data_IF_171731316692
#
_entry.id   IF_171731316692
#
_cell.length_a   1.000
_cell.length_b   1.000
_cell.length_c   1.000
_cell.angle_alpha   90.00
_cell.angle_beta   90.00
_cell.angle_gamma   90.00
#
_symmetry.space_group_name_H-M   'P 1'
#
loop_
_entity.id
_entity.type
_entity.pdbx_description
1 polymer ?
#
# COMPACT_ATOMS: atom_id res chain seq x y z
N UNK A 1 -7.51 -7.89 -21.02
CA UNK A 1 -8.80 -7.91 -20.42
C UNK A 1 -8.67 -6.14 -20.02
N UNK A 2 -10.29 -5.97 -20.38
CA UNK A 2 -10.37 -4.18 -19.90
C UNK A 2 -10.78 -4.46 -18.33
N UNK A 3 -10.74 -3.40 -17.28
CA UNK A 3 -11.11 -3.29 -15.87
C UNK A 3 -12.15 -3.17 -15.95
N UNK A 4 -12.88 -3.99 -14.84
CA UNK A 4 -14.68 -3.44 -14.59
C UNK A 4 -14.78 -2.14 -13.88
N UNK A 5 -16.03 -1.51 -14.44
CA UNK A 5 -16.17 0.28 -13.35
C UNK A 5 -15.59 -0.36 -11.89
N UNK A 6 -16.34 -1.59 -10.87
CA UNK A 6 -15.99 -1.98 -9.73
C UNK A 6 -14.18 -1.96 -9.47
N UNK A 7 -13.52 -2.84 -10.17
CA UNK A 7 -12.14 -2.91 -10.03
C UNK A 7 -11.57 -1.53 -10.18
N UNK A 8 -11.90 -0.47 -11.14
CA UNK A 8 -11.32 0.84 -10.90
C UNK A 8 -11.54 1.77 -9.79
N UNK A 9 -13.19 1.99 -9.33
CA UNK A 9 -13.16 2.48 -8.10
C UNK A 9 -12.61 1.89 -6.56
N UNK A 10 -12.91 0.57 -7.22
CA UNK A 10 -11.68 -0.47 -5.79
C UNK A 10 -10.23 0.34 -5.88
N UNK A 11 -9.68 0.35 -6.74
CA UNK A 11 -7.96 1.07 -7.16
C UNK A 11 -8.23 1.99 -6.75
N UNK A 12 -9.06 3.12 -7.39
CA UNK A 12 -8.88 4.51 -6.79
C UNK A 12 -9.31 4.39 -4.94
N UNK A 13 -9.92 3.76 -3.92
CA UNK A 13 -10.04 3.78 -2.90
C UNK A 13 -8.89 3.40 -2.37
N UNK A 14 -8.08 2.15 -3.07
CA UNK A 14 -6.73 1.66 -2.63
C UNK A 14 -5.75 3.16 -2.57
N UNK A 15 -5.67 3.49 -3.81
CA UNK A 15 -5.00 4.91 -3.75
C UNK A 15 -5.44 5.63 -3.07
N UNK A 16 -5.90 6.33 -2.94
CA UNK A 16 -6.59 7.10 -1.85
C UNK A 16 -5.60 6.77 -0.07
N UNK A 17 -6.09 5.60 0.17
CA UNK A 17 -5.54 4.81 1.47
C UNK A 17 -3.88 4.70 1.60
N UNK A 18 -3.38 4.42 -0.11
CA UNK A 18 -1.55 4.49 0.38
C UNK A 18 -1.58 6.19 0.17
N UNK A 19 -2.21 7.14 -0.13
CA UNK A 19 -1.78 8.10 -0.42
C UNK A 19 -1.62 8.51 1.20
N UNK A 20 -2.71 8.70 1.71
CA UNK A 20 -3.06 8.75 3.22
C UNK A 20 -1.30 8.22 4.34
N UNK A 21 -1.36 7.24 3.71
CA UNK A 21 -0.13 5.83 4.70
C UNK A 21 1.23 6.99 4.14
N UNK A 22 1.25 7.22 3.16
CA UNK A 22 2.55 8.47 2.59
C UNK A 22 2.72 9.18 3.29
N UNK A 23 1.49 10.31 3.27
CA UNK A 23 1.22 11.12 3.96
C UNK A 23 2.01 11.36 5.77
N UNK A 24 1.20 9.98 6.20
CA UNK A 24 2.33 9.70 7.44
C UNK A 24 3.53 9.86 7.87
N UNK A 25 3.71 8.50 6.84
CA UNK A 25 4.87 8.09 6.54
C UNK A 25 6.04 9.43 6.58
N UNK A 26 5.63 10.54 5.41
CA UNK A 26 6.40 11.89 5.12
C UNK A 26 6.20 12.70 6.28
N UNK A 27 5.20 12.69 6.99
CA UNK A 27 5.20 13.33 8.39
C UNK A 27 5.87 13.01 9.80
N UNK A 28 6.50 12.02 9.64
CA UNK A 28 7.37 11.16 10.28
C UNK A 28 6.74 10.73 11.51
N UNK A 29 4.91 10.09 11.17
CA UNK A 29 3.95 9.52 12.06
C UNK A 29 4.50 8.58 12.48
N UNK A 30 4.23 7.76 13.44
CA UNK A 30 4.74 6.44 14.16
C UNK A 30 3.29 5.64 12.71
N UNK A 31 3.80 4.47 12.52
CA UNK A 31 2.70 4.04 11.80
C UNK A 31 2.81 2.32 11.97
N UNK A 32 1.94 1.44 12.07
CA UNK A 32 1.89 -0.02 12.34
C UNK A 32 1.83 -0.23 10.80
N UNK A 33 3.34 -1.69 10.65
CA UNK A 33 3.70 -2.02 9.53
C UNK A 33 3.26 -2.88 9.05
N UNK A 34 1.88 -3.55 9.83
CA UNK A 34 0.81 -3.98 9.22
C UNK A 34 -0.47 -3.41 8.20
N UNK A 35 -0.57 -2.03 8.38
CA UNK A 35 -0.94 -1.32 7.11
C UNK A 35 -0.47 -1.35 5.83
N UNK A 36 0.64 -1.12 6.14
CA UNK A 36 1.91 -1.10 4.59
C UNK A 36 1.48 -2.51 4.42
N UNK A 37 1.56 -3.26 4.77
CA UNK A 37 1.43 -4.95 4.60
C UNK A 37 0.36 -5.39 3.50
N UNK A 38 -1.09 -5.26 4.14
CA UNK A 38 -2.31 -4.87 3.92
C UNK A 38 -2.27 -4.23 2.60
N UNK A 39 -2.03 -2.96 2.13
CA UNK A 39 -1.91 -2.50 1.11
C UNK A 39 -0.92 -2.57 0.22
N UNK A 40 0.20 -3.47 0.54
CA UNK A 40 0.93 -4.42 -0.16
C UNK A 40 0.13 -5.08 -0.70
N UNK A 41 -0.21 -6.36 -0.30
CA UNK A 41 -0.96 -7.96 -0.45
C UNK A 41 -2.25 -7.23 -1.13
N UNK A 42 -2.97 -6.01 -1.22
CA UNK A 42 -4.14 -5.91 -2.02
C UNK A 42 -3.54 -5.45 -3.21
N UNK A 43 -2.66 -4.41 -3.39
CA UNK A 43 -2.56 -4.24 -4.68
C UNK A 43 -1.81 -5.21 -5.35
N UNK A 44 -1.12 -6.07 -5.10
CA UNK A 44 -0.99 -7.45 -5.34
C UNK A 44 -1.59 -8.41 -6.32
N UNK A 45 -3.09 -8.45 -5.24
CA UNK A 45 -3.94 -9.05 -5.59
C UNK A 45 -5.04 -8.30 -6.59
N UNK A 46 -4.51 -7.14 -7.00
CA UNK A 46 -5.45 -6.32 -7.97
C UNK A 46 -4.36 -6.41 -9.29
N UNK A 47 -3.34 -6.90 -9.84
CA UNK A 47 -2.22 -6.85 -10.30
C UNK A 47 -1.85 -5.81 -10.43
N UNK A 48 -1.01 -4.64 -9.63
CA UNK A 48 -0.41 -3.86 -9.66
C UNK A 48 0.45 -3.91 -8.60
N UNK A 49 1.68 -4.89 -9.30
CA UNK A 49 2.97 -5.07 -8.76
C UNK A 49 4.12 -4.25 -8.36
N UNK A 50 3.90 -3.16 -8.93
CA UNK A 50 4.70 -1.77 -9.22
C UNK A 50 4.32 -1.42 -7.98
N UNK A 51 3.07 -0.87 -7.63
CA UNK A 51 2.26 0.19 -6.50
C UNK A 51 2.96 -1.02 -5.05
N UNK A 52 2.95 -1.66 -5.09
CA UNK A 52 2.64 -3.26 -4.44
C UNK A 52 4.44 -2.59 -3.59
N UNK A 53 5.18 -2.70 -4.39
CA UNK A 53 6.80 -2.55 -4.03
C UNK A 53 7.40 -1.12 -3.45
N UNK A 54 6.46 -0.17 -4.17
CA UNK A 54 7.37 1.15 -3.93
C UNK A 54 6.10 0.98 -2.45
N UNK A 55 5.62 0.50 -1.77
CA UNK A 55 4.52 0.50 -0.57
C UNK A 55 5.68 0.18 0.43
N UNK A 56 6.07 -1.52 -0.46
CA UNK A 56 6.84 -2.37 0.39
C UNK A 56 8.12 -1.42 0.75
N UNK A 57 8.82 -0.62 0.13
CA UNK A 57 10.37 0.45 0.51
C UNK A 57 10.37 1.03 2.19
N UNK A 58 8.67 1.20 2.40
CA UNK A 58 8.30 2.12 3.82
C UNK A 58 8.35 1.26 4.96
N UNK A 59 8.12 -0.18 4.33
CA UNK A 59 8.20 -1.20 5.55
C UNK A 59 9.40 -0.90 6.34
N UNK A 60 9.36 -1.23 7.53
CA UNK A 60 10.81 -1.30 8.04
C UNK A 60 11.53 -2.60 8.04
N UNK A 61 12.66 -2.52 7.64
CA UNK A 61 13.55 -3.72 7.74
C UNK A 61 13.11 -4.85 8.20
N UNK A 62 12.99 -6.14 8.07
CA UNK A 62 12.51 -7.47 9.03
C UNK A 62 13.43 -7.74 10.41
N UNK A 63 14.26 -7.61 10.04
CA UNK A 63 15.80 -7.26 11.15
C UNK A 63 15.86 -6.47 12.18
N UNK A 64 14.88 -5.21 12.32
CA UNK A 64 14.30 -4.46 13.68
C UNK A 64 13.21 -5.18 14.47
N UNK A 65 12.96 -6.34 14.14
CA UNK A 65 11.69 -6.45 15.10
C UNK A 65 12.33 -8.00 15.86
N UNK A 66 13.37 -8.73 15.71
CA UNK A 66 13.32 -9.99 16.18
C UNK A 66 13.85 -9.35 18.02
#
# INVERSE_FOLDING_TARGET
MSRTFTEIEELRQLNLEASALHKQIDAGMPMHPGEVYDLVKRYLDMGEPFKAQRLAEHLPDEEEWR
#
